data_IF_821581765869
#
_entry.id   IF_821581765869
#
_cell.length_a   1.000
_cell.length_b   1.000
_cell.length_c   1.000
_cell.angle_alpha   90.00
_cell.angle_beta   90.00
_cell.angle_gamma   90.00
#
_symmetry.space_group_name_H-M   'P 1'
#
loop_
_entity.id
_entity.type
_entity.pdbx_description
1 polymer ?
#
# COMPACT_ATOMS: atom_id res chain seq x y z
N UNK A 1 -18.01 -28.32 6.61
CA UNK A 1 -16.80 -27.31 6.81
C UNK A 1 -16.28 -26.99 5.09
N UNK A 2 -16.14 -25.93 4.52
CA UNK A 2 -15.86 -26.05 2.70
C UNK A 2 -14.19 -25.89 2.78
N UNK A 3 -13.55 -25.69 3.96
CA UNK A 3 -12.23 -25.85 3.95
C UNK A 3 -11.18 -24.35 3.13
N UNK A 4 -10.36 -24.42 2.37
CA UNK A 4 -10.13 -23.84 1.78
C UNK A 4 -10.95 -23.17 0.04
N UNK A 5 -11.75 -24.21 -0.17
CA UNK A 5 -12.92 -24.22 -1.30
C UNK A 5 -13.84 -23.15 -0.76
N UNK A 6 -14.41 -23.40 0.29
CA UNK A 6 -15.18 -21.98 1.14
C UNK A 6 -14.58 -20.60 1.41
N UNK A 7 -13.45 -20.52 1.94
CA UNK A 7 -12.38 -19.34 1.06
C UNK A 7 -12.77 -18.65 0.23
N UNK A 8 -12.51 -19.66 -0.71
CA UNK A 8 -12.28 -19.22 -2.35
C UNK A 8 -13.77 -18.48 -2.63
N UNK A 9 -14.56 -19.33 -2.47
CA UNK A 9 -16.08 -18.88 -2.50
C UNK A 9 -16.76 -17.44 -2.21
N UNK A 10 -16.10 -17.36 -0.77
CA UNK A 10 -16.40 -16.00 -0.06
C UNK A 10 -15.78 -14.98 -0.56
N UNK A 11 -14.38 -15.73 -0.99
CA UNK A 11 -13.92 -14.09 -1.56
C UNK A 11 -14.78 -13.84 -2.77
N UNK A 12 -14.66 -14.66 -3.59
CA UNK A 12 -15.89 -14.39 -5.05
C UNK A 12 -17.20 -13.63 -5.10
N UNK A 13 -17.94 -14.17 -3.72
CA UNK A 13 -19.41 -13.51 -3.54
C UNK A 13 -18.92 -12.75 -2.85
N UNK A 14 -17.86 -12.01 -2.14
CA UNK A 14 -17.38 -10.29 -1.50
C UNK A 14 -16.95 -9.73 -3.24
N UNK A 15 -16.37 -10.17 -3.90
CA UNK A 15 -16.00 -9.44 -4.71
C UNK A 15 -16.85 -9.05 -5.60
N UNK A 16 -17.89 -9.99 -5.88
CA UNK A 16 -18.99 -9.86 -6.97
C UNK A 16 -19.91 -8.88 -6.20
N UNK A 17 -20.45 -8.81 -4.72
CA UNK A 17 -20.99 -8.12 -4.17
C UNK A 17 -20.42 -6.28 -4.10
N UNK A 18 -19.02 -6.22 -3.77
CA UNK A 18 -18.32 -5.06 -3.91
C UNK A 18 -18.25 -4.79 -5.47
N UNK A 19 -18.62 -5.29 -6.47
CA UNK A 19 -18.92 -4.43 -8.14
C UNK A 19 -20.04 -4.25 -8.39
N UNK A 20 -21.13 -5.27 -7.68
CA UNK A 20 -22.53 -4.67 -7.91
C UNK A 20 -23.08 -3.47 -7.36
N UNK A 21 -22.58 -3.23 -6.12
CA UNK A 21 -22.84 -2.41 -5.13
C UNK A 21 -21.91 -1.06 -5.95
N UNK A 22 -21.27 -1.21 -6.58
CA UNK A 22 -20.20 0.05 -7.11
C UNK A 22 -20.83 0.22 -8.24
N UNK A 23 -21.27 -0.69 -8.83
CA UNK A 23 -21.98 -0.26 -10.08
C UNK A 23 -23.31 0.07 -10.21
N UNK A 24 -24.09 -0.15 -8.66
CA UNK A 24 -25.42 0.72 -8.65
C UNK A 24 -25.15 2.30 -8.04
N UNK A 25 -24.16 2.45 -7.21
CA UNK A 25 -23.91 3.49 -6.56
C UNK A 25 -23.25 4.33 -7.81
N UNK A 26 -22.62 3.83 -8.68
CA UNK A 26 -22.00 4.58 -10.11
C UNK A 26 -23.26 4.99 -10.12
N UNK A 27 -24.35 4.36 -11.24
CA UNK A 27 -25.44 4.55 -11.52
C UNK A 27 -26.47 5.80 -11.06
N UNK A 28 -26.34 5.54 -9.69
CA UNK A 28 -27.21 6.36 -8.41
C UNK A 28 -26.70 7.59 -8.53
N UNK A 29 -25.46 7.60 -8.49
CA UNK A 29 -24.83 8.97 -7.89
C UNK A 29 -23.92 9.36 -9.02
N UNK A 30 -23.56 8.97 -10.10
CA UNK A 30 -22.79 9.78 -10.78
C UNK A 30 -24.08 10.32 -11.93
N UNK A 31 -23.15 11.90 -11.90
CA UNK A 31 -24.10 12.79 -13.00
C UNK A 31 -23.37 13.46 -13.79
N UNK A 32 -21.94 12.80 -14.12
CA UNK A 32 -21.02 13.66 -15.32
C UNK A 32 -20.75 13.05 -15.82
N UNK A 33 -20.13 11.40 -15.61
CA UNK A 33 -19.91 10.42 -16.34
C UNK A 33 -20.61 9.73 -16.89
N UNK A 34 -21.05 9.55 -18.69
CA UNK A 34 -21.50 8.85 -19.17
C UNK A 34 -20.91 7.74 -19.84
N UNK A 35 -21.00 6.21 -19.83
CA UNK A 35 -20.49 5.23 -20.14
C UNK A 35 -20.98 4.84 -21.46
N UNK A 36 -20.35 5.40 -23.05
CA UNK A 36 -20.96 5.17 -23.74
C UNK A 36 -20.24 4.04 -24.75
N UNK A 37 -20.31 3.16 -24.82
CA UNK A 37 -20.01 2.02 -25.90
C UNK A 37 -19.69 2.46 -27.43
N UNK A 38 -20.47 3.10 -27.67
CA UNK A 38 -20.87 3.42 -29.31
C UNK A 38 -20.18 4.90 -30.22
N UNK A 39 -19.43 5.38 -28.91
CA UNK A 39 -18.55 6.14 -29.29
C UNK A 39 -17.01 5.73 -29.36
N UNK A 40 -17.00 4.77 -28.62
CA UNK A 40 -15.31 4.53 -28.64
C UNK A 40 -14.44 4.33 -29.89
N UNK A 41 -13.49 4.92 -29.46
CA UNK A 41 -11.93 5.29 -30.15
C UNK A 41 -11.23 4.87 -29.54
N UNK A 42 -10.53 4.24 -30.50
CA UNK A 42 -9.16 3.59 -29.78
C UNK A 42 -8.55 5.08 -30.15
N UNK A 43 -7.34 5.72 -29.13
CA UNK A 43 -6.61 7.08 -29.42
C UNK A 43 -5.25 6.49 -28.48
N UNK A 44 -4.27 6.66 -29.28
CA UNK A 44 -2.76 6.10 -29.04
C UNK A 44 -2.42 7.06 -28.22
N UNK A 45 -2.43 8.46 -28.52
CA UNK A 45 -1.93 9.65 -27.50
C UNK A 45 -2.46 9.45 -26.16
N UNK A 46 -3.67 9.15 -25.94
CA UNK A 46 -4.43 8.82 -24.21
C UNK A 46 -4.05 8.00 -23.82
N UNK A 47 -3.38 6.72 -24.61
CA UNK A 47 -3.17 5.25 -24.48
C UNK A 47 -1.65 5.68 -23.78
N UNK A 48 -0.72 5.85 -24.66
CA UNK A 48 0.41 6.61 -24.65
C UNK A 48 0.61 7.31 -22.88
N UNK A 49 0.00 8.20 -22.86
CA UNK A 49 0.21 9.00 -21.52
C UNK A 49 -0.12 8.16 -20.23
N UNK A 50 -1.75 7.18 -20.78
CA UNK A 50 -1.64 6.06 -19.62
C UNK A 50 -1.24 5.25 -19.70
N UNK A 51 0.17 4.96 -20.15
CA UNK A 51 1.27 3.99 -20.13
C UNK A 51 2.44 4.51 -19.32
N UNK A 52 2.65 5.77 -19.55
CA UNK A 52 3.70 6.51 -19.23
C UNK A 52 3.91 6.88 -17.70
N UNK A 53 2.10 6.60 -17.22
CA UNK A 53 2.38 6.85 -15.37
C UNK A 53 2.61 5.40 -15.03
N UNK A 54 1.39 3.92 -15.86
CA UNK A 54 1.28 2.82 -15.54
C UNK A 54 2.64 2.45 -15.60
N UNK A 55 3.20 1.97 -16.41
CA UNK A 55 4.43 1.16 -16.43
C UNK A 55 5.02 1.35 -14.93
N UNK A 56 5.93 2.57 -14.67
CA UNK A 56 6.65 2.47 -13.49
C UNK A 56 5.88 2.37 -12.59
N UNK A 57 4.70 3.09 -12.39
CA UNK A 57 3.34 2.36 -11.08
C UNK A 57 3.30 0.88 -10.90
N UNK A 58 3.49 0.68 -11.96
CA UNK A 58 3.60 -1.55 -12.19
C UNK A 58 4.59 -2.33 -11.71
N UNK A 59 5.98 -1.32 -12.32
CA UNK A 59 6.89 -1.94 -11.53
C UNK A 59 7.53 -1.64 -10.22
N UNK A 60 6.88 -0.44 -9.44
CA UNK A 60 7.20 -0.20 -8.31
C UNK A 60 5.96 -1.18 -7.14
N UNK A 61 4.91 -1.58 -7.73
CA UNK A 61 3.69 -2.50 -7.35
C UNK A 61 4.63 -4.17 -7.17
N UNK A 62 5.10 -4.10 -8.22
CA UNK A 62 6.45 -5.69 -8.30
C UNK A 62 7.58 -5.60 -7.16
N UNK A 63 7.98 -4.53 -6.85
CA UNK A 63 9.16 -4.62 -6.35
C UNK A 63 9.57 -5.61 -4.88
N UNK A 64 8.11 -4.85 -4.21
CA UNK A 64 8.08 -5.89 -2.85
C UNK A 64 7.76 -6.98 -2.81
N UNK A 65 7.28 -7.66 -4.04
CA UNK A 65 7.13 -8.89 -4.32
C UNK A 65 8.55 -9.95 -4.33
N UNK A 66 9.51 -8.97 -5.50
CA UNK A 66 10.89 -9.48 -5.55
C UNK A 66 11.81 -9.30 -4.67
N UNK A 67 11.52 -8.44 -3.81
CA UNK A 67 12.72 -8.19 -2.37
C UNK A 67 11.78 -9.45 -1.30
N UNK A 68 10.76 -9.62 -1.19
CA UNK A 68 10.46 -10.81 -0.37
C UNK A 68 10.81 -12.21 -0.67
N UNK A 69 10.83 -12.31 -2.03
CA UNK A 69 11.55 -13.38 -2.22
C UNK A 69 12.98 -13.47 -2.69
N UNK A 70 13.25 -12.57 -2.41
CA UNK A 70 15.25 -12.59 -2.43
C UNK A 70 15.29 -12.96 -1.09
N UNK A 71 14.67 -12.10 -0.12
CA UNK A 71 14.97 -12.11 1.86
C UNK A 71 14.84 -13.27 1.69
N UNK A 72 13.26 -13.98 1.55
CA UNK A 72 13.13 -15.64 1.86
C UNK A 72 14.61 -16.24 1.23
N UNK A 73 15.30 -16.31 0.11
CA UNK A 73 15.95 -16.61 -0.65
C UNK A 73 17.43 -16.96 0.71
N UNK A 74 17.93 -15.39 0.74
CA UNK A 74 18.52 -15.62 1.81
C UNK A 74 18.37 -16.05 3.57
N UNK A 75 17.65 -15.49 3.57
CA UNK A 75 16.78 -16.06 5.19
C UNK A 75 17.15 -17.38 5.02
N UNK A 76 16.50 -18.27 4.28
CA UNK A 76 16.45 -19.54 4.16
C UNK A 76 17.83 -20.34 4.34
N UNK A 77 19.04 -19.73 3.28
CA UNK A 77 20.50 -20.25 4.19
C UNK A 77 20.82 -20.01 5.57
N UNK A 78 19.91 -18.92 6.15
CA UNK A 78 20.29 -18.80 7.40
C UNK A 78 19.51 -19.89 8.64
N UNK A 79 18.53 -19.42 8.74
CA UNK A 79 17.74 -20.77 9.56
C UNK A 79 15.95 -20.34 9.01
N UNK A 80 15.29 -21.54 9.69
CA UNK A 80 13.97 -21.49 9.20
C UNK A 80 13.06 -20.67 9.69
N UNK A 81 13.85 -20.56 11.19
CA UNK A 81 13.25 -19.59 12.58
C UNK A 81 13.62 -17.83 11.83
N UNK A 82 14.46 -17.68 10.78
CA UNK A 82 14.53 -16.24 10.19
C UNK A 82 13.70 -16.20 9.41
N UNK A 83 12.89 -17.29 8.55
CA UNK A 83 12.40 -17.18 7.14
C UNK A 83 10.52 -16.76 8.08
N UNK A 84 10.18 -17.71 9.03
CA UNK A 84 9.46 -17.93 9.94
C UNK A 84 8.80 -16.40 10.74
N UNK A 85 9.94 -15.71 10.69
CA UNK A 85 10.02 -14.64 11.57
C UNK A 85 9.56 -13.98 10.70
N UNK A 86 9.92 -13.49 9.29
CA UNK A 86 10.40 -12.31 8.57
C UNK A 86 8.45 -12.56 7.92
N UNK A 87 8.39 -13.73 7.23
CA UNK A 87 6.64 -13.87 7.13
C UNK A 87 5.37 -13.22 7.90
N UNK A 88 6.08 -12.87 9.65
CA UNK A 88 5.40 -12.51 10.52
C UNK A 88 5.53 -11.44 10.26
N UNK A 89 6.69 -10.60 10.75
CA UNK A 89 7.11 -9.13 10.54
C UNK A 89 6.47 -8.71 9.06
N UNK A 90 6.35 -9.25 7.69
CA UNK A 90 5.76 -8.37 6.90
C UNK A 90 4.23 -8.90 7.12
N UNK A 91 3.63 -9.43 7.48
CA UNK A 91 2.12 -9.48 7.58
C UNK A 91 1.51 -8.25 8.80
N UNK A 92 2.46 -8.42 9.72
CA UNK A 92 2.42 -6.84 10.60
C UNK A 92 2.56 -5.77 9.96
N UNK A 93 3.78 -5.46 9.23
CA UNK A 93 4.15 -4.71 8.43
C UNK A 93 2.60 -4.03 7.59
N UNK A 94 2.13 -4.97 7.17
CA UNK A 94 0.55 -4.93 6.33
C UNK A 94 -0.13 -3.71 6.68
N UNK A 95 -0.48 -4.71 8.02
CA UNK A 95 -1.19 -4.20 8.81
C UNK A 95 -0.86 -2.47 9.19
N UNK A 96 0.06 -2.29 9.36
CA UNK A 96 0.52 -0.88 10.33
C UNK A 96 0.27 0.36 8.72
N UNK A 97 0.79 -0.60 7.34
CA UNK A 97 0.73 0.24 6.41
C UNK A 97 -0.82 0.07 5.68
N UNK A 98 -1.85 -0.55 5.83
CA UNK A 98 -2.68 -0.32 4.96
C UNK A 98 -3.62 0.75 5.32
N UNK A 99 -3.59 1.30 6.64
CA UNK A 99 -4.46 2.69 6.82
C UNK A 99 -3.49 3.82 6.01
N UNK A 100 -2.32 3.70 6.35
CA UNK A 100 -1.88 4.39 5.73
C UNK A 100 -1.97 4.60 3.78
N UNK A 101 -1.66 3.39 2.75
CA UNK A 101 -2.38 3.55 1.78
C UNK A 101 -4.08 3.57 1.41
N UNK A 102 -4.43 4.17 2.53
CA UNK A 102 -5.80 4.29 2.56
C UNK A 102 -5.73 6.09 2.38
N UNK A 103 -4.89 6.47 3.10
CA UNK A 103 -4.59 8.15 3.30
C UNK A 103 -4.26 8.72 2.16
N UNK A 104 -2.94 7.93 1.16
CA UNK A 104 -2.32 8.33 -0.12
C UNK A 104 -3.48 8.15 -1.23
N UNK A 105 -4.34 7.43 -0.96
CA UNK A 105 -5.58 7.29 -1.82
C UNK A 105 -6.28 7.68 -1.84
N UNK A 106 -6.84 8.50 -0.97
CA UNK A 106 -7.94 9.15 -0.67
C UNK A 106 -7.15 10.57 -1.05
N UNK A 107 -6.12 11.29 -0.43
CA UNK A 107 -5.33 11.95 -0.52
C UNK A 107 -4.80 12.59 -2.77
N UNK A 108 -4.82 11.55 -3.71
CA UNK A 108 -4.11 11.16 -4.80
C UNK A 108 -5.16 12.60 -5.53
N UNK A 109 -7.08 12.12 -5.41
CA UNK A 109 -7.69 12.81 -6.41
C UNK A 109 -7.69 14.39 -5.79
N UNK A 110 -7.98 14.52 -4.69
CA UNK A 110 -7.86 15.97 -4.09
C UNK A 110 -6.48 16.95 -4.61
N UNK A 111 -5.36 16.16 -4.64
CA UNK A 111 -4.00 16.56 -4.79
C UNK A 111 -4.05 17.30 -6.69
N UNK A 112 -4.22 16.16 -7.33
CA UNK A 112 -4.29 16.15 -8.49
C UNK A 112 -5.72 17.42 -9.02
N UNK A 113 -6.55 17.59 -8.34
CA UNK A 113 -7.78 18.56 -8.96
C UNK A 113 -6.89 19.74 -7.99
N UNK A 114 -6.44 20.02 -7.12
CA UNK A 114 -6.06 21.25 -6.66
C UNK A 114 -4.98 21.85 -7.34
N UNK A 115 -4.29 20.94 -7.54
CA UNK A 115 -2.64 20.83 -8.71
C UNK A 115 -3.45 21.45 -10.23
N UNK A 116 -4.81 21.23 -10.96
CA UNK A 116 -5.08 21.32 -11.98
C UNK A 116 -5.57 22.69 -12.09
N UNK A 117 -6.42 23.28 -10.86
CA UNK A 117 -6.82 24.20 -10.43
C UNK A 117 -5.51 25.53 -10.09
N UNK A 118 -4.51 24.99 -9.82
CA UNK A 118 -3.59 26.03 -9.39
C UNK A 118 -3.48 26.46 -7.84
N UNK A 119 -4.29 26.21 -7.55
CA UNK A 119 -4.38 26.22 -5.82
C UNK A 119 -3.21 26.03 -4.82
N UNK A 120 -2.14 26.33 -5.13
CA UNK A 120 -0.77 26.59 -4.16
C UNK A 120 -1.32 25.66 -2.91
N UNK A 121 -2.13 27.12 -2.08
CA UNK A 121 -2.08 26.93 -0.63
C UNK A 121 -2.99 25.01 -0.22
N UNK A 122 -4.12 24.78 -1.22
CA UNK A 122 -5.20 23.91 -0.93
C UNK A 122 -3.92 22.82 -0.97
N UNK A 123 -2.81 22.37 -2.18
CA UNK A 123 -2.19 21.60 -2.03
C UNK A 123 -1.06 21.74 -0.82
N UNK A 124 -0.64 22.69 -0.33
CA UNK A 124 0.04 22.53 0.48
C UNK A 124 -0.61 21.81 2.10
N UNK A 125 -1.90 22.30 2.17
CA UNK A 125 -2.52 22.05 3.32
C UNK A 125 -2.83 20.31 3.26
N UNK A 126 -3.60 19.80 1.76
CA UNK A 126 -3.14 18.59 2.00
C UNK A 126 -2.26 17.78 1.79
N UNK A 127 -1.10 18.05 1.76
CA UNK A 127 0.46 17.13 2.57
C UNK A 127 0.68 17.39 3.33
N UNK A 128 0.60 18.93 4.09
CA UNK A 128 0.57 19.09 5.51
C UNK A 128 0.14 17.57 6.19
N UNK A 129 -1.52 18.05 6.15
CA UNK A 129 -2.46 16.57 7.00
C UNK A 129 -1.82 15.99 6.26
N UNK A 130 -2.68 15.00 5.29
CA UNK A 130 -1.91 13.66 4.84
C UNK A 130 -0.50 13.08 5.61
N UNK A 131 0.56 13.78 5.44
CA UNK A 131 2.12 14.04 6.06
C UNK A 131 2.15 13.47 7.54
N UNK A 132 1.29 14.54 8.48
CA UNK A 132 1.14 14.48 9.87
C UNK A 132 0.15 13.18 9.70
N UNK A 133 -0.91 13.00 9.08
CA UNK A 133 -1.59 11.44 9.60
C UNK A 133 -0.78 10.30 9.25
N UNK A 134 0.11 10.55 8.04
CA UNK A 134 0.33 8.87 7.71
C UNK A 134 1.76 8.85 8.80
N UNK A 135 2.68 9.93 9.13
CA UNK A 135 3.63 9.86 10.47
C UNK A 135 3.16 9.46 11.58
N UNK A 136 2.05 9.76 12.25
CA UNK A 136 1.11 9.17 13.18
C UNK A 136 1.01 8.03 13.49
N UNK A 137 -0.13 7.75 12.10
CA UNK A 137 -0.13 5.97 11.94
C UNK A 137 1.29 5.64 11.50
N UNK A 138 2.35 5.76 11.34
CA UNK A 138 3.60 4.75 10.98
C UNK A 138 4.23 5.36 12.52
N UNK A 139 4.73 6.42 13.09
CA UNK A 139 4.79 6.37 14.62
C UNK A 139 4.12 5.56 15.50
N UNK A 140 3.15 5.50 15.53
CA UNK A 140 2.19 4.66 16.52
C UNK A 140 2.77 3.33 16.41
N UNK A 141 2.89 2.65 15.16
CA UNK A 141 3.06 0.91 14.53
C UNK A 141 4.75 1.06 14.94
N UNK A 142 5.67 2.25 14.98
CA UNK A 142 7.18 2.02 15.65
C UNK A 142 7.11 1.99 17.04
N UNK A 143 6.52 2.76 17.53
CA UNK A 143 6.38 2.58 18.93
C UNK A 143 5.49 0.85 19.45
N UNK A 144 4.37 0.33 18.87
CA UNK A 144 4.06 -0.64 19.08
C UNK A 144 4.83 -1.76 18.85
N UNK A 145 5.35 -1.63 17.64
CA UNK A 145 6.92 -2.61 17.64
C UNK A 145 8.47 -2.86 18.42
N UNK A 146 8.13 -1.76 19.18
CA UNK A 146 9.46 -0.95 19.90
C UNK A 146 8.98 -1.77 21.29
N UNK A 147 7.74 -1.76 21.71
CA UNK A 147 7.36 -1.68 23.34
C UNK A 147 7.12 -2.94 23.51
N UNK A 148 5.99 -3.58 22.77
CA UNK A 148 5.40 -4.86 22.35
C UNK A 148 5.86 -5.90 21.59
N UNK A 149 7.03 -6.58 21.12
CA UNK A 149 7.46 -6.76 20.18
C UNK A 149 7.25 -8.67 20.43
N UNK A 150 7.18 -9.03 21.69
CA UNK A 150 7.12 -10.26 22.37
C UNK A 150 5.48 -10.66 22.32
N UNK A 151 4.80 -9.95 22.70
CA UNK A 151 2.87 -9.99 22.36
C UNK A 151 2.76 -10.18 20.87
N UNK A 152 3.49 -9.23 20.01
CA UNK A 152 2.93 -9.27 18.70
C UNK A 152 3.11 -10.33 18.12
N UNK A 153 4.36 -10.89 18.59
CA UNK A 153 5.00 -12.75 17.88
C UNK A 153 4.34 -13.42 18.31
N UNK A 154 4.15 -13.44 19.63
CA UNK A 154 3.22 -14.58 20.23
C UNK A 154 1.55 -15.17 19.67
N UNK A 155 1.07 -13.65 19.23
CA UNK A 155 -0.39 -13.87 18.81
C UNK A 155 0.41 -14.71 16.90
N UNK A 156 1.43 -15.16 16.60
CA UNK A 156 1.43 -16.04 15.59
C UNK A 156 1.70 -17.48 16.13
N UNK A 157 1.78 -17.72 17.28
CA UNK A 157 2.49 -19.04 17.94
C UNK A 157 4.01 -19.05 17.72
N UNK A 158 4.82 -17.56 17.54
CA UNK A 158 5.93 -18.01 17.41
C UNK A 158 6.89 -19.26 18.21
N UNK A 159 7.62 -19.85 17.69
CA UNK A 159 8.56 -20.32 17.90
C UNK A 159 9.61 -19.79 19.64
N UNK A 160 10.54 -20.39 20.54
CA UNK A 160 11.62 -20.32 21.31
C UNK A 160 12.57 -19.24 19.96
N UNK A 161 13.30 -19.97 19.12
CA UNK A 161 14.05 -19.29 18.19
C UNK A 161 13.43 -18.29 17.59
N UNK A 162 12.08 -18.27 17.60
CA UNK A 162 11.73 -16.84 16.51
C UNK A 162 11.44 -15.86 17.56
N UNK A 163 11.12 -16.06 18.77
CA UNK A 163 11.14 -15.11 19.57
C UNK A 163 12.28 -14.48 20.18
N UNK A 164 13.83 -14.86 20.26
CA UNK A 164 14.72 -14.84 19.88
C UNK A 164 15.50 -14.13 19.15
N UNK A 165 15.05 -14.26 17.65
CA UNK A 165 15.44 -13.37 16.87
C UNK A 165 14.49 -12.07 16.78
N UNK A 166 13.47 -12.54 16.72
CA UNK A 166 12.17 -11.90 16.16
C UNK A 166 12.08 -10.35 17.27
N UNK A 167 12.58 -10.46 18.69
CA UNK A 167 12.38 -9.43 19.30
C UNK A 167 13.23 -8.33 18.97
N UNK A 168 14.35 -8.25 18.17
CA UNK A 168 15.50 -7.71 18.20
C UNK A 168 15.13 -7.01 16.79
N UNK A 169 14.57 -7.69 15.50
CA UNK A 169 14.45 -7.76 14.53
C UNK A 169 13.20 -7.08 14.43
N UNK A 170 12.10 -7.12 15.17
CA UNK A 170 11.08 -5.85 15.21
C UNK A 170 11.11 -4.58 15.57
N UNK A 171 12.12 -4.59 16.47
CA UNK A 171 12.38 -3.44 17.23
C UNK A 171 13.62 -2.22 16.02
N UNK A 172 14.40 -3.32 15.56
CA UNK A 172 15.56 -2.74 13.93
C UNK A 172 14.44 -2.28 12.80
N UNK A 173 13.43 -2.97 12.54
CA UNK A 173 12.97 -2.92 11.44
C UNK A 173 11.71 -2.02 11.43
N UNK A 174 11.17 -1.78 12.72
CA UNK A 174 10.05 -1.06 12.87
C UNK A 174 10.81 0.94 12.92
N UNK A 175 12.09 0.91 13.13
CA UNK A 175 12.64 2.44 12.61
C UNK A 175 12.83 3.07 11.59
N UNK A 176 12.47 1.83 10.80
CA UNK A 176 12.20 2.05 9.18
C UNK A 176 10.63 2.47 8.79
N UNK A 177 9.97 2.70 9.33
CA UNK A 177 8.47 3.41 9.71
C UNK A 177 8.81 4.54 9.48
N UNK A 178 9.26 5.08 9.96
CA UNK A 178 9.22 6.61 10.50
C UNK A 178 10.06 7.52 9.06
N UNK A 179 11.12 6.70 8.92
CA UNK A 179 11.59 7.08 7.27
C UNK A 179 10.91 6.91 6.41
N UNK A 180 10.38 5.93 6.08
CA UNK A 180 9.32 5.32 4.95
C UNK A 180 8.23 6.44 4.87
N UNK A 181 7.76 6.67 5.92
CA UNK A 181 6.51 7.84 6.30
C UNK A 181 6.41 8.60 4.84
N UNK A 182 7.94 9.57 4.85
CA UNK A 182 8.46 10.57 3.83
C UNK A 182 8.42 10.08 2.66
N UNK A 183 8.69 8.64 2.38
CA UNK A 183 8.82 8.23 1.00
C UNK A 183 7.64 7.63 0.47
N UNK A 184 6.74 7.25 1.65
CA UNK A 184 5.13 7.12 0.98
C UNK A 184 4.37 8.23 0.25
N UNK A 185 4.12 8.92 1.14
CA UNK A 185 3.89 10.65 1.15
C UNK A 185 3.93 10.63 0.06
N UNK A 186 5.78 10.84 -0.52
CA UNK A 186 6.13 11.41 -1.92
C UNK A 186 5.39 10.66 -2.60
N UNK A 187 5.95 9.75 -2.96
CA UNK A 187 5.47 8.44 -4.08
C UNK A 187 4.31 8.78 -4.26
N UNK A 188 3.20 9.62 -2.96
CA UNK A 188 1.82 9.15 -3.87
C UNK A 188 1.10 10.85 -4.33
N UNK A 189 2.15 11.50 -3.87
CA UNK A 189 2.20 13.12 -4.89
C UNK A 189 2.58 13.16 -6.17
N UNK A 190 3.98 12.15 -5.96
CA UNK A 190 4.32 12.14 -7.29
C UNK A 190 3.31 11.66 -8.50
N UNK A 191 2.77 10.63 -7.78
CA UNK A 191 1.63 9.70 -8.10
C UNK A 191 0.36 10.68 -9.05
N UNK A 192 -0.12 11.38 -7.98
CA UNK A 192 -1.16 12.39 -8.07
C UNK A 192 -1.06 13.54 -9.03
N UNK A 193 0.68 13.89 -9.20
CA UNK A 193 0.90 14.93 -10.47
C UNK A 193 1.19 14.30 -11.73
N UNK A 194 1.35 13.00 -11.38
CA UNK A 194 1.71 12.56 -13.32
C UNK A 194 2.87 11.86 -13.05
N UNK A 195 3.73 12.24 -12.21
CA UNK A 195 5.20 12.36 -12.31
C UNK A 195 5.56 10.85 -11.76
N UNK A 196 4.89 9.99 -12.54
CA UNK A 196 5.47 8.48 -11.51
C UNK A 196 6.54 7.95 -12.07
N UNK A 197 7.67 8.61 -12.80
CA UNK A 197 9.50 8.24 -12.82
C UNK A 197 9.85 8.51 -11.39
N UNK A 198 9.48 9.96 -10.75
CA UNK A 198 9.64 10.14 -9.69
C UNK A 198 9.03 9.85 -8.60
N UNK A 199 8.00 9.29 -8.72
CA UNK A 199 7.24 7.84 -7.46
C UNK A 199 8.36 6.87 -7.93
N UNK A 200 8.50 6.29 -8.73
CA UNK A 200 9.52 4.89 -8.70
C UNK A 200 10.67 5.51 -8.10
N UNK A 201 11.25 5.96 -7.93
CA UNK A 201 13.10 6.79 -7.79
C UNK A 201 12.65 6.73 -6.20
N UNK A 202 11.49 7.45 -5.68
CA UNK A 202 11.19 7.40 -4.19
C UNK A 202 10.99 6.56 -3.40
N UNK A 203 10.61 5.59 -4.32
CA UNK A 203 10.26 4.09 -3.95
C UNK A 203 11.09 3.17 -3.70
N UNK A 204 12.30 3.22 -4.41
CA UNK A 204 13.59 2.51 -4.87
C UNK A 204 14.72 2.94 -3.63
#
# INVERSE_FOLDING_TARGET
AFGVAGAAIATVIGQFSAASLAFVLFKKYNTHLHISFKKFRVDFHVISQLYSIAIPSSVMMCLPSVLVSLLNGILSSISQSAVAFFGVYYKLQTFIYMPTSGIVQGMRPLMSYNYGAKLKERMHQILKVSGLVIAAILGAGTLLFFIVPNVLLSLFNASSGMLEIGETGLRILSLSFIVSSFGVLMSGVFEALGLGKYSLIVSL
#
